data_IF_098719341628
#
_entry.id   IF_098719341628
#
_cell.length_a   1.000
_cell.length_b   1.000
_cell.length_c   1.000
_cell.angle_alpha   90.00
_cell.angle_beta   90.00
_cell.angle_gamma   90.00
#
_symmetry.space_group_name_H-M   'P 1'
#
loop_
_entity.id
_entity.type
_entity.pdbx_description
1 polymer ?
#
# COMPACT_ATOMS: atom_id res chain seq x y z
N UNK A 1 -15.62 -28.50 -11.40
CA UNK A 1 -14.74 -27.87 -10.17
C UNK A 1 -13.27 -28.41 -10.54
N UNK A 2 -12.64 -27.99 -11.07
CA UNK A 2 -11.45 -27.95 -12.04
C UNK A 2 -9.91 -27.65 -11.26
N UNK A 3 -9.36 -28.52 -10.88
CA UNK A 3 -8.27 -27.93 -9.91
C UNK A 3 -7.58 -26.33 -10.25
N UNK A 4 -7.50 -25.83 -11.24
CA UNK A 4 -7.12 -24.42 -11.29
C UNK A 4 -8.39 -23.68 -10.38
N UNK A 5 -9.62 -23.74 -11.05
CA UNK A 5 -11.02 -23.20 -10.23
C UNK A 5 -10.52 -23.33 -8.62
N UNK A 6 -10.54 -24.43 -8.21
CA UNK A 6 -9.99 -24.43 -6.48
C UNK A 6 -9.13 -23.76 -6.12
N UNK A 7 -8.15 -23.51 -6.61
CA UNK A 7 -6.72 -23.03 -6.15
C UNK A 7 -7.42 -21.50 -6.43
N UNK A 8 -8.30 -20.79 -7.10
CA UNK A 8 -8.29 -19.28 -7.55
C UNK A 8 -9.19 -19.35 -6.57
N UNK A 9 -9.94 -20.10 -6.22
CA UNK A 9 -11.23 -19.92 -5.33
C UNK A 9 -10.75 -19.82 -3.59
N UNK A 10 -9.67 -20.40 -3.49
CA UNK A 10 -8.66 -20.25 -2.05
C UNK A 10 -8.03 -19.10 -2.16
N UNK A 11 -7.08 -18.75 -3.02
CA UNK A 11 -6.28 -17.28 -3.28
C UNK A 11 -7.64 -16.39 -2.98
N UNK A 12 -8.92 -15.72 -3.87
CA UNK A 12 -10.05 -15.49 -3.33
C UNK A 12 -10.02 -14.91 -1.57
N UNK A 13 -10.91 -15.90 -1.20
CA UNK A 13 -10.64 -16.69 0.29
C UNK A 13 -9.59 -15.56 1.06
N UNK A 14 -8.55 -15.68 0.84
CA UNK A 14 -6.96 -15.74 1.76
C UNK A 14 -6.88 -14.06 1.28
N UNK A 15 -7.67 -13.52 -0.14
CA UNK A 15 -7.36 -12.42 0.09
C UNK A 15 -8.89 -11.71 0.91
N UNK A 16 -9.80 -12.15 1.00
CA UNK A 16 -10.88 -11.37 1.49
C UNK A 16 -10.37 -11.41 3.22
N UNK A 17 -9.83 -12.65 3.64
CA UNK A 17 -9.38 -12.10 5.20
C UNK A 17 -8.52 -11.31 5.12
N UNK A 18 -7.28 -11.29 4.55
CA UNK A 18 -6.43 -10.23 4.31
C UNK A 18 -6.78 -8.42 4.34
N UNK A 19 -8.26 -8.28 3.86
CA UNK A 19 -8.45 -6.98 3.43
C UNK A 19 -8.28 -6.04 4.61
N UNK A 20 -8.64 -6.42 5.74
CA UNK A 20 -8.89 -5.28 6.57
C UNK A 20 -7.16 -5.10 6.86
N UNK A 21 -6.22 -5.91 6.79
CA UNK A 21 -5.23 -5.66 7.39
C UNK A 21 -4.28 -5.00 6.05
N UNK A 22 -5.09 -5.49 4.64
CA UNK A 22 -3.99 -4.09 4.02
C UNK A 22 -4.65 -2.85 3.90
N UNK A 23 -6.38 -2.78 4.27
CA UNK A 23 -6.71 -0.87 4.92
C UNK A 23 -6.30 -0.60 5.54
N UNK A 24 -6.01 -1.36 7.14
CA UNK A 24 -4.85 -0.71 8.23
C UNK A 24 -3.65 -0.33 7.54
N UNK A 25 -2.48 -0.92 6.80
CA UNK A 25 -1.91 -0.35 6.50
C UNK A 25 -1.68 0.70 5.25
N UNK A 26 -2.42 0.83 4.78
CA UNK A 26 -2.71 1.79 3.61
C UNK A 26 -3.42 3.34 4.80
N UNK A 27 -4.01 2.89 5.49
CA UNK A 27 -4.72 4.21 6.82
C UNK A 27 -3.19 5.04 7.53
N UNK A 28 -2.00 3.78 7.73
CA UNK A 28 -1.35 4.43 8.36
C UNK A 28 -0.02 4.95 6.94
N UNK A 29 -0.07 4.60 6.04
CA UNK A 29 0.62 5.39 4.80
C UNK A 29 0.25 6.43 4.70
N UNK A 30 -1.32 6.99 4.69
CA UNK A 30 -2.12 7.84 4.68
C UNK A 30 -1.73 9.11 5.93
N UNK A 31 -2.39 8.30 6.71
CA UNK A 31 -1.35 9.49 8.20
C UNK A 31 -0.27 9.84 8.14
N UNK A 32 1.19 9.21 7.62
CA UNK A 32 2.28 9.39 7.24
C UNK A 32 2.22 10.70 6.00
N UNK A 33 1.66 10.34 5.01
CA UNK A 33 1.27 11.77 3.48
C UNK A 33 0.71 12.71 4.81
N UNK A 34 -0.62 12.84 5.31
CA UNK A 34 -1.23 13.71 5.75
C UNK A 34 -0.20 14.73 6.89
N UNK A 35 0.92 13.98 7.61
CA UNK A 35 1.37 14.31 8.52
C UNK A 35 2.46 14.91 7.81
N UNK A 36 3.11 14.31 6.30
CA UNK A 36 3.97 15.69 5.19
C UNK A 36 3.42 16.77 5.10
N UNK A 37 2.50 16.95 4.40
CA UNK A 37 1.54 17.91 4.23
C UNK A 37 1.38 18.86 4.96
N UNK A 38 1.29 18.41 6.24
CA UNK A 38 0.69 19.85 7.61
C UNK A 38 1.93 19.89 8.52
N UNK A 39 3.32 19.24 8.15
CA UNK A 39 4.35 19.28 8.44
C UNK A 39 4.57 18.93 9.83
N UNK A 40 3.74 17.92 10.12
CA UNK A 40 3.73 17.02 11.11
C UNK A 40 4.42 16.27 11.12
N UNK A 41 4.96 15.44 9.74
CA UNK A 41 5.45 13.94 9.86
C UNK A 41 6.51 13.86 10.89
N UNK A 42 5.95 13.08 12.04
CA UNK A 42 7.10 12.48 12.95
C UNK A 42 8.24 11.06 12.43
N UNK A 43 9.00 11.42 13.05
CA UNK A 43 10.24 9.98 12.68
C UNK A 43 9.67 8.67 12.51
N UNK A 44 8.91 8.87 13.93
CA UNK A 44 8.08 7.22 13.70
C UNK A 44 7.38 7.11 13.04
N UNK A 45 6.44 7.77 12.93
CA UNK A 45 4.99 7.47 11.50
C UNK A 45 5.60 7.32 10.49
N UNK A 46 6.86 8.06 10.29
CA UNK A 46 7.44 8.18 8.68
C UNK A 46 7.98 6.44 8.60
N UNK A 47 8.98 6.18 9.98
CA UNK A 47 9.50 4.77 9.92
C UNK A 47 8.51 3.59 9.68
N UNK A 48 7.32 3.89 10.52
CA UNK A 48 6.08 3.29 10.83
C UNK A 48 5.72 2.95 9.36
N UNK A 49 5.11 3.90 8.43
CA UNK A 49 4.28 3.90 7.01
C UNK A 49 5.51 3.29 6.14
N UNK A 50 6.85 3.38 5.68
CA UNK A 50 7.74 2.75 5.20
C UNK A 50 7.09 0.99 5.31
N UNK A 51 7.63 1.04 6.75
CA UNK A 51 7.12 -0.44 6.99
C UNK A 51 5.96 -1.24 6.07
N UNK A 52 4.97 -0.29 6.52
CA UNK A 52 3.69 -0.87 5.83
C UNK A 52 3.46 -1.13 4.57
N UNK A 53 4.49 0.52 3.71
CA UNK A 53 4.23 0.02 2.43
C UNK A 53 5.46 -0.84 2.17
N UNK A 54 6.83 -0.98 2.82
CA UNK A 54 7.40 -2.34 2.10
C UNK A 54 6.33 -3.77 2.34
N UNK A 55 5.52 -4.02 3.30
CA UNK A 55 4.81 -5.41 3.88
C UNK A 55 3.55 -5.55 2.29
N UNK A 56 2.85 -3.99 2.12
CA UNK A 56 2.07 -3.81 1.24
C UNK A 56 2.75 -4.86 -0.45
N UNK A 57 4.02 -4.18 -0.28
CA UNK A 57 4.46 -4.31 -1.67
C UNK A 57 4.17 -6.33 -1.89
N UNK A 58 5.11 -6.70 -0.94
CA UNK A 58 5.22 -8.26 -0.68
C UNK A 58 3.40 -9.34 -1.06
N UNK A 59 2.15 -8.42 -0.08
CA UNK A 59 1.34 -8.73 0.09
C UNK A 59 1.01 -8.81 -1.41
N UNK A 60 0.76 -7.76 -1.92
CA UNK A 60 0.08 -7.12 -3.55
C UNK A 60 0.81 -8.04 -4.19
N UNK A 61 2.08 -8.50 -4.19
CA UNK A 61 2.60 -9.21 -5.29
C UNK A 61 2.31 -10.66 -5.31
N UNK A 62 2.02 -11.25 -3.78
CA UNK A 62 1.28 -12.44 -3.85
C UNK A 62 0.20 -12.42 -4.10
N UNK A 63 -0.43 -11.57 -3.88
CA UNK A 63 -2.33 -11.59 -4.93
C UNK A 63 -2.23 -11.18 -6.87
N UNK A 64 -1.23 -11.51 -6.93
CA UNK A 64 -1.26 -11.08 -8.50
C UNK A 64 -1.34 -9.18 -8.75
N UNK A 65 -1.80 -8.68 -7.91
CA UNK A 65 -1.65 -6.64 -8.20
C UNK A 65 -0.35 -6.04 -8.37
N UNK A 66 0.14 -6.08 -9.52
CA UNK A 66 1.62 -5.71 -9.70
C UNK A 66 1.75 -4.23 -9.68
N UNK A 67 0.55 -3.42 -10.24
CA UNK A 67 0.29 -2.52 -10.00
C UNK A 67 0.40 -1.64 -8.77
N UNK A 68 -0.47 -2.07 -7.59
CA UNK A 68 -0.57 -1.75 -6.42
C UNK A 68 0.91 -2.14 -5.38
N UNK A 69 1.83 -3.45 -5.75
CA UNK A 69 2.86 -3.61 -5.40
C UNK A 69 4.16 -2.52 -5.55
N UNK A 70 4.42 -2.33 -7.47
CA UNK A 70 5.05 -1.48 -7.13
C UNK A 70 5.34 0.29 -7.23
N UNK A 71 3.97 0.33 -6.43
CA UNK A 71 3.26 1.91 -5.98
C UNK A 71 3.83 1.79 -4.52
N UNK A 72 3.71 0.88 -3.98
CA UNK A 72 3.85 0.44 -2.49
C UNK A 72 5.68 0.44 -2.17
N UNK A 73 6.27 -0.21 -3.51
CA UNK A 73 7.45 -0.33 -3.48
C UNK A 73 7.67 1.32 -3.01
N UNK A 74 7.42 2.00 -4.08
CA UNK A 74 7.95 3.07 -4.58
C UNK A 74 7.51 4.05 -3.44
N UNK A 75 6.47 3.73 -2.65
CA UNK A 75 6.17 4.93 -1.28
C UNK A 75 7.18 4.32 -0.42
N UNK A 76 7.14 3.71 0.07
CA UNK A 76 8.23 2.78 0.96
C UNK A 76 10.42 3.33 0.20
N UNK A 77 10.48 3.51 -0.88
CA UNK A 77 11.50 4.10 -0.97
C UNK A 77 11.51 5.57 -0.65
N UNK A 78 10.71 6.10 -1.04
CA UNK A 78 10.52 7.86 -0.63
C UNK A 78 10.50 8.06 0.88
N UNK A 79 9.62 6.97 1.43
CA UNK A 79 9.70 7.66 2.82
C UNK A 79 11.07 7.07 3.97
N UNK A 80 11.86 6.37 3.35
CA UNK A 80 13.17 5.86 3.20
C UNK A 80 14.21 6.05 3.48
N UNK A 81 14.10 7.47 2.26
CA UNK A 81 15.07 8.38 2.06
C UNK A 81 15.49 9.90 3.43
N UNK A 82 16.56 10.19 3.18
CA UNK A 82 16.87 11.02 4.06
C UNK A 82 15.53 12.19 4.01
N UNK A 83 15.47 13.09 6.18
CA UNK A 83 14.64 14.31 5.46
C UNK A 83 15.64 15.69 5.47
N UNK A 84 15.14 16.42 5.34
CA UNK A 84 13.47 16.95 4.76
C UNK A 84 12.87 16.55 3.59
N UNK A 85 11.75 15.78 3.47
CA UNK A 85 10.94 16.38 2.22
C UNK A 85 10.65 17.60 1.67
N UNK A 86 10.31 17.46 0.28
CA UNK A 86 9.76 18.61 0.05
C UNK A 86 8.61 18.43 -0.67
N UNK A 87 7.86 19.59 -1.34
CA UNK A 87 6.39 19.73 -1.70
C UNK A 87 6.10 18.42 -2.92
N UNK A 88 7.23 18.17 -3.95
CA UNK A 88 7.61 17.09 -5.06
C UNK A 88 7.33 15.65 -4.23
N UNK A 89 7.78 15.61 -3.38
CA UNK A 89 7.48 14.66 -2.29
C UNK A 89 6.74 14.34 -2.08
N UNK A 90 5.93 15.12 -1.57
CA UNK A 90 4.93 15.12 -0.76
C UNK A 90 3.29 14.66 -2.28
N UNK A 91 3.66 15.31 -3.18
CA UNK A 91 2.75 15.37 -4.37
C UNK A 91 2.60 13.44 -4.95
N UNK A 92 4.15 13.57 -5.00
CA UNK A 92 4.57 12.24 -5.69
C UNK A 92 4.09 10.77 -4.94
N UNK A 93 3.96 11.17 -3.42
CA UNK A 93 3.45 10.15 -2.22
C UNK A 93 1.84 10.26 -2.69
N UNK A 94 1.44 11.45 -3.27
CA UNK A 94 0.02 11.41 -3.28
C UNK A 94 -0.87 10.11 -4.17
N UNK A 95 0.42 10.74 -5.30
CA UNK A 95 -0.27 10.28 -6.25
C UNK A 95 -0.04 8.45 -6.50
N UNK A 96 1.10 8.20 -5.59
CA UNK A 96 1.25 6.55 -5.42
C UNK A 96 0.29 6.04 -4.35
N UNK A 97 -0.27 7.25 -3.82
CA UNK A 97 -1.34 6.39 -2.71
C UNK A 97 -2.65 6.03 -3.42
N UNK A 98 -2.84 7.24 -4.51
CA UNK A 98 -4.20 7.06 -5.32
C UNK A 98 -4.10 5.77 -5.92
N UNK A 99 -3.29 5.55 -6.65
CA UNK A 99 -2.80 4.05 -7.64
C UNK A 99 -3.27 2.91 -6.87
N UNK A 100 -1.73 2.82 -5.27
CA UNK A 100 -2.68 2.28 -4.35
C UNK A 100 -3.89 1.58 -4.18
N UNK A 101 -4.33 2.68 -3.69
CA UNK A 101 -5.68 2.49 -3.21
C UNK A 101 -7.08 2.18 -4.83
N UNK A 102 -6.77 2.85 -5.53
CA UNK A 102 -7.21 1.98 -6.62
C UNK A 102 -7.13 0.65 -7.02
N UNK A 103 -6.22 0.19 -7.14
CA UNK A 103 -5.52 -1.56 -7.30
C UNK A 103 -6.54 -2.05 -6.33
N UNK A 104 -6.02 -2.01 -5.08
CA UNK A 104 -6.79 -3.11 -4.12
C UNK A 104 -8.17 -2.49 -4.00
N UNK A 105 -8.84 -1.27 -4.05
CA UNK A 105 -10.33 -1.35 -4.43
C UNK A 105 -10.76 -1.99 -5.55
N UNK A 106 -10.28 -1.97 -6.33
CA UNK A 106 -10.22 -2.57 -8.24
C UNK A 106 -10.94 -4.01 -7.78
N UNK A 107 -9.81 -4.91 -6.98
CA UNK A 107 -9.84 -6.32 -6.29
C UNK A 107 -10.82 -6.38 -5.65
N UNK A 108 -10.82 -5.88 -4.71
CA UNK A 108 -12.21 -5.86 -3.47
C UNK A 108 -13.64 -6.11 -3.65
N UNK A 109 -14.15 -5.01 -5.19
CA UNK A 109 -14.96 -4.81 -5.88
C UNK A 109 -15.98 -6.15 -6.55
N UNK A 110 -14.49 -6.95 -6.80
CA UNK A 110 -14.61 -8.52 -7.66
C UNK A 110 -14.64 -10.03 -6.82
N UNK A 111 -14.64 -9.85 -5.39
CA UNK A 111 -14.58 -10.13 -4.31
C UNK A 111 -16.01 -10.54 -3.58
#
# INVERSE_FOLDING_TARGET
MTLPDKLSKEIDELWCKNLSLVYSRIETIEDAINGLRNDRLSRDLRAEAARQAHNLAGVLGTFGLQGGSEAAATIEQILDREFPFDRDDALALDGYLAQLRKEVDGRGKHS
#
